data_IF_310416245438
#
_entry.id   IF_310416245438
#
_cell.length_a   1.000
_cell.length_b   1.000
_cell.length_c   1.000
_cell.angle_alpha   90.00
_cell.angle_beta   90.00
_cell.angle_gamma   90.00
#
_symmetry.space_group_name_H-M   'P 1'
#
loop_
_entity.id
_entity.type
_entity.pdbx_description
1 polymer ?
2 non-polymer ?
3 water ?
#
# COMPACT_ATOMS: atom_id res chain seq x y z
N UNK A 3 13.45 -10.68 1.75
CA UNK A 3 12.71 -10.33 0.52
C UNK A 3 12.66 -8.81 0.32
N UNK A 4 12.83 -8.36 -0.93
CA UNK A 4 12.86 -6.94 -1.24
C UNK A 4 11.48 -6.31 -1.06
N UNK A 5 11.42 -4.97 -0.98
CA UNK A 5 10.17 -4.23 -0.90
C UNK A 5 9.99 -3.42 -2.18
N UNK A 6 8.75 -3.01 -2.45
CA UNK A 6 8.46 -2.12 -3.56
C UNK A 6 7.47 -1.09 -3.04
N UNK A 7 7.81 0.20 -3.22
CA UNK A 7 6.92 1.26 -2.79
C UNK A 7 6.56 2.13 -4.00
N UNK A 8 5.33 2.64 -4.01
CA UNK A 8 4.92 3.49 -5.11
C UNK A 8 4.48 4.86 -4.59
N UNK A 9 4.94 5.92 -5.27
CA UNK A 9 4.60 7.27 -4.91
C UNK A 9 3.84 7.93 -6.05
N UNK A 10 2.84 8.71 -5.69
CA UNK A 10 2.08 9.48 -6.63
C UNK A 10 1.44 10.63 -5.86
N UNK A 11 1.07 11.72 -6.54
CA UNK A 11 0.40 12.82 -5.88
C UNK A 11 -1.11 12.67 -5.75
N UNK A 12 -1.66 13.17 -4.64
CA UNK A 12 -3.09 13.17 -4.44
C UNK A 12 -3.85 13.91 -5.54
N UNK A 13 -3.17 14.84 -6.24
CA UNK A 13 -3.85 15.84 -7.07
C UNK A 13 -4.61 15.19 -8.23
N UNK A 14 -4.28 13.94 -8.60
CA UNK A 14 -4.95 13.25 -9.68
C UNK A 14 -6.44 13.12 -9.39
N UNK A 15 -6.80 13.22 -8.09
CA UNK A 15 -8.20 13.17 -7.68
C UNK A 15 -8.92 14.45 -8.06
N UNK A 16 -8.19 15.54 -8.23
CA UNK A 16 -8.82 16.81 -8.59
C UNK A 16 -9.23 16.80 -10.05
N UNK A 17 -8.71 15.82 -10.83
CA UNK A 17 -8.94 15.77 -12.26
C UNK A 17 -10.27 15.09 -12.56
N UNK A 18 -10.87 14.41 -11.58
CA UNK A 18 -12.05 13.60 -11.86
C UNK A 18 -13.24 14.48 -12.22
N UNK A 19 -14.10 13.96 -13.09
CA UNK A 19 -15.30 14.65 -13.53
C UNK A 19 -16.45 14.51 -12.52
N UNK A 20 -16.39 13.53 -11.61
CA UNK A 20 -17.49 13.24 -10.68
C UNK A 20 -16.97 12.89 -9.30
N UNK A 21 -17.81 13.09 -8.27
CA UNK A 21 -17.51 12.49 -6.96
C UNK A 21 -17.33 10.99 -7.06
N UNK A 22 -18.23 10.33 -7.80
CA UNK A 22 -18.18 8.89 -7.92
C UNK A 22 -16.84 8.47 -8.55
N UNK A 23 -16.50 9.02 -9.72
CA UNK A 23 -15.24 8.70 -10.37
C UNK A 23 -13.99 9.07 -9.56
N UNK A 24 -14.09 10.08 -8.70
CA UNK A 24 -13.00 10.46 -7.82
C UNK A 24 -12.70 9.27 -6.91
N UNK A 25 -13.77 8.62 -6.44
CA UNK A 25 -13.63 7.47 -5.60
C UNK A 25 -13.10 6.29 -6.40
N UNK A 26 -13.70 6.04 -7.57
CA UNK A 26 -13.30 4.92 -8.39
C UNK A 26 -11.81 5.05 -8.73
N UNK A 27 -11.40 6.27 -9.07
CA UNK A 27 -10.00 6.43 -9.42
C UNK A 27 -9.12 5.99 -8.25
N UNK A 28 -9.52 6.35 -7.02
CA UNK A 28 -8.74 5.99 -5.86
C UNK A 28 -8.59 4.47 -5.80
N UNK A 29 -9.70 3.77 -6.01
CA UNK A 29 -9.73 2.33 -6.11
C UNK A 29 -8.78 1.78 -7.18
N UNK A 30 -8.79 2.43 -8.36
CA UNK A 30 -7.95 1.95 -9.43
C UNK A 30 -6.52 1.88 -8.93
N UNK A 31 -6.10 2.89 -8.14
CA UNK A 31 -4.73 2.96 -7.64
C UNK A 31 -4.46 1.78 -6.70
N UNK A 32 -5.41 1.55 -5.79
CA UNK A 32 -5.28 0.51 -4.80
C UNK A 32 -5.04 -0.85 -5.48
N UNK A 33 -5.88 -1.13 -6.50
CA UNK A 33 -5.84 -2.44 -7.13
C UNK A 33 -4.54 -2.56 -7.93
N UNK A 34 -4.12 -1.46 -8.54
CA UNK A 34 -2.92 -1.56 -9.37
C UNK A 34 -1.78 -2.02 -8.45
N UNK A 35 -1.72 -1.39 -7.27
CA UNK A 35 -0.64 -1.63 -6.32
C UNK A 35 -0.82 -3.02 -5.71
N UNK A 36 -2.06 -3.37 -5.33
CA UNK A 36 -2.29 -4.71 -4.82
C UNK A 36 -1.78 -5.70 -5.84
N UNK A 37 -2.09 -5.46 -7.12
CA UNK A 37 -1.84 -6.51 -8.10
C UNK A 37 -0.36 -6.85 -8.10
N UNK A 38 0.48 -5.80 -8.06
CA UNK A 38 1.92 -5.94 -8.19
C UNK A 38 2.60 -6.15 -6.84
N UNK A 39 1.82 -6.53 -5.82
CA UNK A 39 2.32 -6.85 -4.50
C UNK A 39 3.07 -5.68 -3.90
N UNK A 40 2.60 -4.46 -4.11
CA UNK A 40 3.25 -3.29 -3.50
C UNK A 40 3.14 -3.31 -1.98
N UNK A 41 4.23 -2.92 -1.31
CA UNK A 41 4.31 -2.92 0.14
C UNK A 41 3.87 -1.59 0.71
N UNK A 42 4.12 -0.52 -0.05
CA UNK A 42 3.95 0.83 0.45
C UNK A 42 3.46 1.74 -0.67
N UNK A 43 2.46 2.56 -0.37
CA UNK A 43 2.04 3.60 -1.28
C UNK A 43 2.31 4.94 -0.61
N UNK A 44 2.97 5.86 -1.32
CA UNK A 44 3.27 7.17 -0.78
C UNK A 44 2.46 8.21 -1.54
N UNK A 45 1.56 8.89 -0.83
CA UNK A 45 0.74 9.96 -1.39
C UNK A 45 1.46 11.25 -1.05
N UNK A 46 1.93 11.99 -2.05
CA UNK A 46 2.62 13.24 -1.81
C UNK A 46 1.85 14.44 -2.36
N UNK A 47 2.13 15.59 -1.71
CA UNK A 47 1.56 16.87 -2.10
C UNK A 47 2.48 17.53 -3.14
N UNK A 48 2.03 17.55 -4.40
CA UNK A 48 2.70 18.18 -5.53
C UNK A 48 2.75 19.70 -5.45
N UNK A 49 1.78 20.35 -4.78
CA UNK A 49 1.84 21.81 -4.71
C UNK A 49 2.23 22.25 -3.30
N UNK A 69 -7.43 15.85 -0.13
CA UNK A 69 -7.18 15.45 -1.53
C UNK A 69 -6.14 14.33 -1.55
N UNK A 70 -4.92 14.63 -1.08
CA UNK A 70 -4.01 13.61 -0.57
C UNK A 70 -4.65 12.87 0.62
N UNK A 71 -5.34 13.63 1.50
CA UNK A 71 -5.97 13.06 2.66
C UNK A 71 -7.07 12.08 2.22
N UNK A 72 -7.90 12.49 1.24
CA UNK A 72 -8.96 11.63 0.75
C UNK A 72 -8.38 10.39 0.06
N UNK A 73 -7.37 10.57 -0.79
CA UNK A 73 -6.84 9.42 -1.51
C UNK A 73 -6.25 8.41 -0.51
N UNK A 74 -5.52 8.94 0.47
CA UNK A 74 -4.85 8.12 1.47
C UNK A 74 -5.90 7.31 2.22
N UNK A 75 -6.99 7.99 2.58
CA UNK A 75 -7.98 7.36 3.41
C UNK A 75 -8.58 6.19 2.64
N UNK A 76 -8.92 6.42 1.35
CA UNK A 76 -9.59 5.42 0.55
C UNK A 76 -8.66 4.22 0.41
N UNK A 77 -7.38 4.47 0.11
CA UNK A 77 -6.43 3.38 -0.03
C UNK A 77 -6.37 2.53 1.25
N UNK A 78 -6.49 3.18 2.41
CA UNK A 78 -6.39 2.47 3.67
C UNK A 78 -7.65 1.64 3.89
N UNK A 79 -8.81 2.25 3.60
CA UNK A 79 -10.09 1.55 3.69
C UNK A 79 -10.06 0.27 2.87
N UNK A 80 -9.55 0.32 1.65
CA UNK A 80 -9.60 -0.86 0.78
C UNK A 80 -8.67 -1.96 1.27
N UNK A 81 -7.49 -1.58 1.79
CA UNK A 81 -6.48 -2.52 2.24
C UNK A 81 -6.95 -3.21 3.51
N UNK A 82 -7.60 -2.44 4.38
CA UNK A 82 -8.08 -3.02 5.62
C UNK A 82 -9.04 -4.15 5.31
N UNK A 83 -8.85 -5.36 5.86
CA UNK A 83 -9.82 -6.44 5.70
C UNK A 83 -11.19 -5.95 6.15
N UNK A 84 -12.25 -6.58 5.66
CA UNK A 84 -13.60 -6.03 5.71
C UNK A 84 -14.09 -6.03 7.16
N UNK A 85 -13.81 -7.14 7.86
CA UNK A 85 -14.32 -7.34 9.21
C UNK A 85 -13.74 -6.31 10.18
N UNK A 86 -12.74 -5.51 9.71
CA UNK A 86 -12.09 -4.50 10.54
C UNK A 86 -12.38 -3.07 10.12
N UNK A 87 -13.06 -2.86 8.99
CA UNK A 87 -13.31 -1.50 8.53
C UNK A 87 -14.19 -0.73 9.51
N UNK A 88 -15.33 -1.31 9.91
CA UNK A 88 -16.19 -0.70 10.90
C UNK A 88 -15.38 -0.21 12.10
N UNK A 89 -14.50 -1.05 12.65
CA UNK A 89 -13.77 -0.66 13.84
C UNK A 89 -12.83 0.51 13.56
N UNK A 90 -12.04 0.41 12.48
CA UNK A 90 -10.99 1.38 12.16
C UNK A 90 -11.46 2.63 11.41
N UNK A 91 -12.71 2.68 10.91
CA UNK A 91 -13.12 3.81 10.07
C UNK A 91 -14.54 4.23 10.40
N UNK A 92 -14.73 5.27 11.24
CA UNK A 92 -16.08 5.79 11.46
C UNK A 92 -16.63 6.38 10.16
N UNK A 93 -17.94 6.66 10.17
CA UNK A 93 -18.59 7.27 9.01
C UNK A 93 -17.79 8.53 8.64
N UNK A 94 -17.35 8.59 7.38
CA UNK A 94 -16.67 9.77 6.86
C UNK A 94 -17.29 10.16 5.51
N UNK A 95 -17.33 11.48 5.25
CA UNK A 95 -17.74 12.01 3.95
C UNK A 95 -16.68 11.65 2.90
N UNK A 96 -15.50 11.12 3.32
CA UNK A 96 -14.43 10.76 2.40
C UNK A 96 -14.50 9.27 2.01
N UNK A 97 -15.53 8.54 2.47
CA UNK A 97 -15.83 7.17 2.07
C UNK A 97 -17.33 7.04 1.78
N UNK A 98 -17.91 8.13 1.27
CA UNK A 98 -19.31 8.18 0.90
C UNK A 98 -19.58 7.18 -0.23
N UNK A 99 -18.57 6.97 -1.08
CA UNK A 99 -18.69 6.08 -2.22
C UNK A 99 -17.88 4.80 -2.01
N UNK A 100 -17.69 4.38 -0.76
CA UNK A 100 -17.07 3.08 -0.47
C UNK A 100 -17.66 2.06 -1.44
N UNK A 101 -19.01 2.04 -1.47
CA UNK A 101 -19.83 1.11 -2.22
C UNK A 101 -19.27 0.82 -3.61
N UNK A 102 -19.20 1.86 -4.45
CA UNK A 102 -18.90 1.77 -5.88
C UNK A 102 -17.41 1.46 -6.13
N UNK A 103 -16.83 0.68 -5.21
CA UNK A 103 -15.44 0.29 -5.32
C UNK A 103 -15.36 -1.11 -5.88
N UNK A 104 -14.32 -1.28 -6.69
CA UNK A 104 -13.47 -2.45 -6.82
C UNK A 104 -12.76 -2.92 -5.53
N UNK A 105 -13.04 -4.16 -5.04
CA UNK A 105 -12.22 -4.80 -4.00
C UNK A 105 -10.86 -5.39 -4.33
N UNK A 106 -9.92 -5.42 -3.37
CA UNK A 106 -8.55 -5.85 -3.59
C UNK A 106 -8.44 -7.37 -3.69
N UNK A 107 -9.35 -8.13 -3.08
CA UNK A 107 -9.30 -9.58 -3.22
C UNK A 107 -7.89 -10.08 -2.91
N UNK A 108 -7.28 -9.51 -1.87
CA UNK A 108 -5.92 -9.85 -1.51
C UNK A 108 -5.91 -10.97 -0.47
N UNK A 109 -4.80 -11.72 -0.33
CA UNK A 109 -4.78 -12.85 0.60
C UNK A 109 -5.29 -12.58 2.02
N UNK A 110 -5.15 -11.38 2.54
CA UNK A 110 -5.64 -11.17 3.91
C UNK A 110 -7.11 -10.76 3.95
N UNK A 111 -7.80 -10.76 2.80
CA UNK A 111 -9.24 -10.58 2.80
C UNK A 111 -9.88 -11.92 2.50
N UNK A 112 -10.44 -12.57 3.53
CA UNK A 112 -11.17 -13.82 3.36
C UNK A 112 -12.45 -13.69 4.18
N UNK A 113 -13.33 -14.69 4.09
CA UNK A 113 -14.48 -14.78 4.97
C UNK A 113 -14.16 -15.78 6.07
N UNK A 114 -14.92 -15.72 7.18
CA UNK A 114 -14.96 -16.75 8.20
C UNK A 114 -14.65 -18.13 7.59
N UNK A 115 -15.63 -18.72 6.92
CA UNK A 115 -15.45 -19.89 6.07
C UNK A 115 -13.96 -20.25 5.89
N UNK A 116 -13.16 -19.43 5.17
CA UNK A 116 -11.80 -19.82 4.76
C UNK A 116 -10.89 -20.08 5.95
N UNK A 117 -10.34 -21.29 6.02
CA UNK A 117 -9.22 -21.59 6.90
C UNK A 117 -8.00 -20.84 6.41
N UNK A 118 -7.30 -20.14 7.30
CA UNK A 118 -6.05 -19.50 6.94
C UNK A 118 -5.07 -19.69 8.07
N UNK A 119 -3.78 -19.64 7.75
CA UNK A 119 -2.77 -19.82 8.78
C UNK A 119 -2.73 -18.57 9.65
N UNK A 120 -2.79 -17.43 8.97
CA UNK A 120 -2.73 -16.12 9.57
C UNK A 120 -3.98 -15.32 9.25
N UNK A 121 -4.20 -14.28 10.04
CA UNK A 121 -5.41 -13.51 9.92
C UNK A 121 -5.21 -12.22 10.72
N UNK A 122 -5.52 -11.08 10.12
CA UNK A 122 -5.43 -9.81 10.82
C UNK A 122 -6.58 -9.70 11.80
N UNK A 123 -6.38 -8.83 12.78
CA UNK A 123 -7.28 -8.72 13.92
C UNK A 123 -7.10 -7.37 14.62
N UNK A 124 -8.06 -7.06 15.48
CA UNK A 124 -7.98 -5.91 16.34
C UNK A 124 -8.01 -6.42 17.77
N UNK A 125 -7.18 -5.82 18.63
CA UNK A 125 -7.17 -6.25 20.01
C UNK A 125 -8.48 -5.78 20.62
N UNK A 126 -9.38 -6.72 20.98
CA UNK A 126 -10.67 -6.38 21.55
C UNK A 126 -10.49 -5.49 22.79
N UNK A 127 -11.59 -4.99 23.37
CA UNK A 127 -11.51 -4.22 24.60
C UNK A 127 -12.52 -4.79 25.61
N UNK A 128 -12.14 -5.96 26.15
CA UNK A 128 -12.95 -6.81 27.00
C UNK A 128 -12.12 -7.07 28.27
N UNK A 129 -12.69 -7.61 29.39
CA UNK A 129 -11.90 -7.90 30.60
C UNK A 129 -10.92 -9.06 30.48
N UNK A 130 -9.62 -8.71 30.46
CA UNK A 130 -8.52 -9.67 30.56
C UNK A 130 -8.39 -10.09 32.02
N UNK A 131 -7.59 -11.13 32.26
CA UNK A 131 -7.40 -11.57 33.64
C UNK A 131 -5.90 -11.51 33.93
N UNK A 132 -5.51 -11.06 35.15
CA UNK A 132 -4.11 -11.05 35.53
C UNK A 132 -3.42 -12.28 34.95
N UNK A 133 -2.52 -11.97 33.95
CA UNK A 133 -1.64 -13.05 33.48
C UNK A 133 -1.99 -13.43 31.95
N UNK A 134 -3.28 -13.27 31.64
CA UNK A 134 -3.83 -13.79 30.39
C UNK A 134 -3.60 -12.80 29.24
N UNK A 135 -3.25 -13.33 28.08
CA UNK A 135 -3.16 -12.49 26.91
C UNK A 135 -4.51 -11.88 26.54
N UNK A 136 -4.47 -11.02 25.55
CA UNK A 136 -5.61 -10.24 25.13
C UNK A 136 -6.61 -11.15 24.40
N UNK A 137 -7.78 -10.58 24.12
CA UNK A 137 -8.64 -11.11 23.07
C UNK A 137 -8.46 -10.30 21.78
N UNK A 138 -8.57 -11.00 20.67
CA UNK A 138 -8.44 -10.37 19.37
C UNK A 138 -9.63 -10.79 18.53
N UNK A 139 -10.07 -9.84 17.71
CA UNK A 139 -11.13 -10.07 16.74
C UNK A 139 -10.48 -10.23 15.39
N UNK A 140 -10.47 -11.48 14.92
CA UNK A 140 -9.93 -11.83 13.62
C UNK A 140 -11.06 -12.14 12.65
N UNK A 141 -12.26 -11.60 12.91
CA UNK A 141 -13.43 -11.90 12.09
C UNK A 141 -13.83 -13.39 12.09
N UNK A 142 -13.43 -14.17 13.09
CA UNK A 142 -13.75 -15.60 13.10
C UNK A 142 -15.04 -15.79 13.88
N UNK A 143 -15.59 -17.01 13.86
CA UNK A 143 -16.87 -17.31 14.47
C UNK A 143 -16.82 -17.02 15.96
N UNK A 144 -15.68 -17.32 16.60
CA UNK A 144 -15.38 -16.93 17.97
C UNK A 144 -14.19 -15.98 17.93
N UNK A 145 -13.97 -15.22 19.02
CA UNK A 145 -12.78 -14.42 19.21
C UNK A 145 -11.55 -15.29 19.34
N UNK A 146 -10.37 -14.70 19.08
CA UNK A 146 -9.11 -15.43 19.14
C UNK A 146 -8.32 -14.99 20.38
N UNK A 147 -7.95 -15.94 21.25
CA UNK A 147 -7.20 -15.66 22.47
C UNK A 147 -5.70 -15.76 22.19
N UNK A 148 -4.91 -14.84 22.76
CA UNK A 148 -3.50 -14.80 22.46
C UNK A 148 -2.67 -14.72 23.73
N UNK A 149 -1.35 -14.75 23.49
CA UNK A 149 -0.28 -14.89 24.48
C UNK A 149 -0.05 -13.56 25.19
N UNK A 150 0.12 -12.47 24.41
CA UNK A 150 0.56 -11.19 24.95
C UNK A 150 -0.64 -10.34 25.38
N UNK A 151 -0.46 -9.57 26.46
CA UNK A 151 -1.45 -8.58 26.88
C UNK A 151 -1.06 -7.29 26.16
N UNK A 152 -2.01 -6.71 25.41
CA UNK A 152 -1.69 -5.71 24.40
C UNK A 152 -2.63 -4.53 24.51
N UNK A 153 -2.21 -3.38 23.95
CA UNK A 153 -2.97 -2.14 24.05
C UNK A 153 -4.14 -2.20 23.06
N UNK A 154 -5.43 -2.19 23.52
CA UNK A 154 -6.60 -2.36 22.64
C UNK A 154 -6.76 -1.38 21.46
N UNK A 155 -7.44 -1.85 20.40
CA UNK A 155 -7.54 -1.10 19.15
C UNK A 155 -6.27 -1.19 18.30
N UNK A 156 -5.28 -1.97 18.76
CA UNK A 156 -4.09 -2.28 17.99
C UNK A 156 -4.47 -3.27 16.89
N UNK A 157 -4.12 -2.98 15.64
CA UNK A 157 -4.25 -3.96 14.58
C UNK A 157 -3.06 -4.90 14.73
N UNK A 158 -3.33 -6.20 14.77
CA UNK A 158 -2.25 -7.17 14.86
C UNK A 158 -2.43 -8.28 13.82
N UNK A 159 -1.34 -9.02 13.63
CA UNK A 159 -1.31 -10.16 12.75
C UNK A 159 -1.20 -11.42 13.59
N UNK A 160 -2.28 -12.20 13.63
CA UNK A 160 -2.36 -13.38 14.48
C UNK A 160 -2.10 -14.63 13.64
N UNK A 161 -1.25 -15.52 14.13
CA UNK A 161 -1.08 -16.86 13.55
C UNK A 161 -1.79 -17.91 14.41
N UNK A 162 -2.83 -18.54 13.86
CA UNK A 162 -3.63 -19.45 14.66
C UNK A 162 -2.81 -20.70 15.02
N UNK A 163 -3.16 -21.33 16.15
CA UNK A 163 -2.42 -22.47 16.64
C UNK A 163 -2.69 -23.69 15.77
N UNK A 164 -3.60 -24.54 16.22
CA UNK A 164 -3.59 -25.96 15.89
C UNK A 164 -3.54 -26.72 17.20
N UNK A 165 -4.48 -27.67 17.34
CA UNK A 165 -5.01 -28.08 18.62
C UNK A 165 -5.95 -26.99 19.15
N UNK A 166 -6.59 -26.24 18.23
CA UNK A 166 -7.67 -25.33 18.58
C UNK A 166 -8.93 -26.15 18.85
N UNK A 167 -8.98 -26.78 20.03
CA UNK A 167 -10.05 -27.69 20.37
C UNK A 167 -11.38 -26.94 20.40
N UNK A 168 -12.54 -27.64 20.32
CA UNK A 168 -13.85 -27.00 20.50
C UNK A 168 -13.95 -26.37 21.88
N UNK A 169 -13.24 -25.24 22.06
CA UNK A 169 -12.96 -24.67 23.35
C UNK A 169 -14.03 -23.63 23.63
N UNK A 170 -14.39 -23.48 24.92
CA UNK A 170 -15.45 -22.60 25.39
C UNK A 170 -15.38 -21.24 24.67
N UNK A 171 -16.05 -21.18 23.50
CA UNK A 171 -16.18 -19.97 22.71
C UNK A 171 -14.88 -19.16 22.73
N UNK A 172 -13.74 -19.81 22.45
CA UNK A 172 -12.53 -19.09 22.08
C UNK A 172 -11.61 -20.00 21.25
N UNK A 173 -11.10 -19.43 20.14
CA UNK A 173 -9.96 -19.96 19.40
C UNK A 173 -8.69 -19.51 20.08
N UNK A 174 -7.54 -20.09 19.69
CA UNK A 174 -6.26 -19.70 20.27
C UNK A 174 -5.26 -19.43 19.14
N UNK A 175 -4.25 -18.59 19.42
CA UNK A 175 -3.24 -18.21 18.44
C UNK A 175 -2.17 -17.29 19.05
N UNK A 176 -1.16 -16.93 18.26
CA UNK A 176 -0.08 -16.08 18.71
C UNK A 176 0.05 -14.89 17.75
N UNK A 177 0.38 -13.71 18.29
CA UNK A 177 0.67 -12.55 17.45
C UNK A 177 2.05 -12.68 16.83
N UNK A 178 2.22 -12.23 15.59
CA UNK A 178 3.50 -12.37 14.92
C UNK A 178 3.80 -11.10 14.16
N UNK A 179 5.01 -10.97 13.63
CA UNK A 179 5.36 -9.82 12.80
C UNK A 179 4.41 -9.74 11.61
N UNK A 180 4.04 -8.53 11.21
CA UNK A 180 3.24 -8.39 10.01
C UNK A 180 4.07 -8.70 8.75
N UNK A 181 5.40 -8.80 8.87
CA UNK A 181 6.28 -9.20 7.77
C UNK A 181 6.20 -10.71 7.55
N UNK A 182 5.60 -11.46 8.48
CA UNK A 182 5.76 -12.91 8.50
C UNK A 182 5.05 -13.55 7.31
N UNK A 183 3.78 -13.24 6.97
CA UNK A 183 3.11 -13.96 5.90
C UNK A 183 3.76 -13.80 4.52
N UNK A 184 4.57 -12.75 4.30
CA UNK A 184 5.37 -12.67 3.08
C UNK A 184 6.60 -13.57 3.25
N UNK A 185 7.51 -13.17 4.14
CA UNK A 185 8.79 -13.82 4.27
C UNK A 185 8.56 -15.33 4.44
N UNK A 186 7.57 -15.72 5.26
CA UNK A 186 7.44 -17.12 5.69
C UNK A 186 6.53 -17.94 4.77
N UNK A 187 5.40 -17.40 4.30
CA UNK A 187 4.48 -18.22 3.50
C UNK A 187 4.22 -17.67 2.09
N UNK A 188 5.00 -16.67 1.66
CA UNK A 188 4.95 -16.16 0.30
C UNK A 188 3.63 -15.45 -0.03
N UNK A 189 2.94 -14.93 0.98
CA UNK A 189 1.62 -14.34 0.82
C UNK A 189 1.71 -12.83 0.79
N UNK A 190 1.14 -12.21 -0.25
CA UNK A 190 1.03 -10.77 -0.26
C UNK A 190 0.08 -10.41 0.87
N UNK A 191 0.37 -9.34 1.60
CA UNK A 191 -0.41 -9.13 2.81
C UNK A 191 -0.75 -7.66 3.02
N UNK A 192 -0.86 -6.91 1.92
CA UNK A 192 -1.31 -5.54 2.05
C UNK A 192 -0.14 -4.57 1.93
N UNK A 193 -0.52 -3.30 1.84
CA UNK A 193 0.44 -2.22 1.77
C UNK A 193 0.18 -1.31 2.96
N UNK A 194 1.13 -0.42 3.28
CA UNK A 194 0.87 0.66 4.22
C UNK A 194 0.81 1.95 3.42
N UNK A 195 0.28 3.00 4.02
CA UNK A 195 0.08 4.26 3.30
C UNK A 195 0.76 5.39 4.06
N UNK A 196 1.56 6.15 3.34
CA UNK A 196 2.32 7.23 3.94
C UNK A 196 2.00 8.51 3.20
N UNK A 197 1.80 9.57 4.00
CA UNK A 197 1.63 10.91 3.49
C UNK A 197 2.96 11.65 3.53
N UNK A 198 3.28 12.31 2.40
CA UNK A 198 4.49 13.11 2.27
C UNK A 198 4.08 14.51 1.84
N UNK A 199 4.72 15.52 2.40
CA UNK A 199 4.27 16.89 2.25
C UNK A 199 4.86 17.54 1.01
N UNK A 200 5.72 16.81 0.32
CA UNK A 200 6.39 17.31 -0.87
C UNK A 200 7.18 16.15 -1.49
N UNK A 201 7.82 16.42 -2.61
CA UNK A 201 8.51 15.36 -3.31
C UNK A 201 9.78 14.96 -2.55
N UNK A 202 10.54 15.91 -1.98
CA UNK A 202 11.74 15.54 -1.23
C UNK A 202 11.41 14.77 0.06
N UNK A 203 10.20 14.97 0.59
CA UNK A 203 9.76 14.17 1.73
C UNK A 203 9.46 12.74 1.31
N UNK A 204 9.19 12.50 0.02
CA UNK A 204 9.00 11.13 -0.44
C UNK A 204 10.26 10.31 -0.16
N UNK A 205 11.44 10.88 -0.42
CA UNK A 205 12.69 10.11 -0.31
C UNK A 205 13.16 10.07 1.14
N UNK A 206 12.95 11.19 1.89
CA UNK A 206 13.63 11.45 3.15
C UNK A 206 12.86 10.84 4.31
N UNK A 207 11.53 10.90 4.26
CA UNK A 207 10.68 10.34 5.31
C UNK A 207 10.38 8.88 4.99
N UNK A 208 11.32 8.18 4.34
CA UNK A 208 11.17 6.77 4.02
C UNK A 208 11.18 5.93 5.30
N UNK A 209 10.40 4.83 5.40
CA UNK A 209 10.42 4.00 6.60
C UNK A 209 11.56 2.98 6.78
N UNK A 210 12.61 3.03 5.95
CA UNK A 210 13.71 2.07 6.06
C UNK A 210 15.02 2.75 6.44
N UNK A 211 15.83 2.09 7.27
CA UNK A 211 17.06 2.68 7.79
C UNK A 211 17.83 3.38 6.68
N UNK A 212 18.17 2.68 5.60
CA UNK A 212 19.10 3.21 4.61
C UNK A 212 18.37 3.70 3.36
N UNK A 213 17.15 4.24 3.55
CA UNK A 213 16.35 4.74 2.44
C UNK A 213 16.05 3.68 1.38
N UNK A 214 15.71 4.17 0.19
CA UNK A 214 15.42 3.32 -0.95
C UNK A 214 16.69 3.11 -1.75
N UNK A 215 17.28 1.90 -1.62
CA UNK A 215 18.51 1.46 -2.30
C UNK A 215 18.42 1.78 -3.80
N UNK A 216 17.19 1.82 -4.35
CA UNK A 216 16.93 2.05 -5.77
C UNK A 216 15.71 2.95 -5.98
N UNK A 217 15.90 4.05 -6.73
CA UNK A 217 14.80 4.96 -7.05
C UNK A 217 14.58 5.03 -8.56
N UNK A 218 13.30 5.06 -8.92
CA UNK A 218 12.88 4.99 -10.32
C UNK A 218 11.76 6.02 -10.51
N UNK A 219 11.98 6.94 -11.45
CA UNK A 219 10.95 7.89 -11.81
C UNK A 219 10.43 7.61 -13.21
N UNK A 220 9.27 8.18 -13.55
CA UNK A 220 8.57 7.84 -14.78
C UNK A 220 8.10 9.06 -15.55
N UNK A 221 8.25 8.94 -16.88
CA UNK A 221 7.96 10.05 -17.77
C UNK A 221 8.16 9.62 -19.23
N UNK A 222 7.33 10.20 -20.10
CA UNK A 222 7.50 10.06 -21.54
C UNK A 222 8.88 10.55 -21.98
N UNK A 223 9.52 11.49 -21.26
CA UNK A 223 10.82 11.98 -21.74
C UNK A 223 11.96 11.34 -20.93
N UNK A 224 11.68 10.20 -20.29
CA UNK A 224 12.75 9.40 -19.70
C UNK A 224 13.42 8.48 -20.70
N UNK A 225 14.37 7.68 -20.23
CA UNK A 225 15.10 6.78 -21.12
C UNK A 225 14.24 5.55 -21.42
N UNK A 226 14.66 4.76 -22.40
CA UNK A 226 13.85 3.64 -22.84
C UNK A 226 14.00 2.54 -21.79
N UNK A 227 12.87 2.00 -21.35
CA UNK A 227 12.88 1.11 -20.22
C UNK A 227 13.55 -0.22 -20.58
N UNK A 228 13.57 -0.52 -21.89
CA UNK A 228 14.20 -1.72 -22.40
C UNK A 228 15.72 -1.68 -22.23
N UNK A 229 16.33 -0.49 -22.17
CA UNK A 229 17.78 -0.37 -21.96
C UNK A 229 18.13 -0.57 -20.49
N UNK A 230 17.24 -0.09 -19.62
CA UNK A 230 17.53 0.16 -18.21
C UNK A 230 17.99 -1.12 -17.54
N UNK A 231 19.03 -1.01 -16.72
CA UNK A 231 19.65 -2.18 -16.12
C UNK A 231 19.56 -2.00 -14.62
N UNK A 232 18.75 -2.83 -13.97
CA UNK A 232 18.39 -2.53 -12.59
C UNK A 232 19.55 -2.94 -11.69
N UNK A 233 19.99 -2.07 -10.74
CA UNK A 233 21.06 -2.43 -9.82
C UNK A 233 20.48 -3.33 -8.75
N UNK A 234 21.31 -4.27 -8.29
CA UNK A 234 20.96 -5.10 -7.15
C UNK A 234 20.35 -4.15 -6.12
N UNK A 235 19.22 -4.52 -5.48
CA UNK A 235 18.54 -3.59 -4.60
C UNK A 235 17.79 -4.28 -3.45
N UNK A 236 17.42 -3.46 -2.45
CA UNK A 236 16.82 -3.97 -1.24
C UNK A 236 15.41 -3.36 -1.07
N UNK A 237 15.28 -2.06 -1.38
CA UNK A 237 14.01 -1.34 -1.24
C UNK A 237 13.80 -0.41 -2.43
N UNK A 238 12.86 -0.73 -3.32
CA UNK A 238 12.67 0.07 -4.52
C UNK A 238 11.52 1.06 -4.31
N UNK A 239 11.71 2.26 -4.86
CA UNK A 239 10.61 3.21 -4.97
C UNK A 239 10.40 3.54 -6.44
N UNK A 240 9.14 3.55 -6.87
CA UNK A 240 8.79 3.97 -8.22
C UNK A 240 7.85 5.15 -8.08
N UNK A 241 8.22 6.26 -8.73
CA UNK A 241 7.51 7.51 -8.54
C UNK A 241 6.77 7.93 -9.79
N UNK A 242 5.55 8.42 -9.59
CA UNK A 242 4.69 8.85 -10.68
C UNK A 242 4.28 10.27 -10.42
N UNK A 243 4.13 11.04 -11.50
CA UNK A 243 3.59 12.39 -11.40
C UNK A 243 2.08 12.39 -11.61
N UNK A 244 1.46 13.53 -11.32
CA UNK A 244 0.11 13.80 -11.78
C UNK A 244 0.16 14.48 -13.14
N UNK A 245 -0.84 15.33 -13.38
CA UNK A 245 -1.18 15.87 -14.69
C UNK A 245 -0.03 16.67 -15.28
N UNK A 246 0.71 17.39 -14.44
CA UNK A 246 1.77 18.25 -14.92
C UNK A 246 3.12 17.52 -14.89
N UNK A 247 3.08 16.19 -14.76
CA UNK A 247 4.32 15.42 -14.60
C UNK A 247 4.96 15.67 -13.24
N UNK A 248 6.14 15.05 -13.03
CA UNK A 248 6.95 15.27 -11.84
C UNK A 248 7.57 16.66 -11.85
N UNK A 249 7.54 17.33 -13.00
CA UNK A 249 8.11 18.67 -13.05
C UNK A 249 7.44 19.50 -11.98
N UNK A 250 6.11 19.36 -11.82
CA UNK A 250 5.36 20.28 -10.96
C UNK A 250 5.83 20.17 -9.51
N UNK A 251 5.99 18.92 -9.04
CA UNK A 251 6.29 18.67 -7.64
C UNK A 251 7.77 18.90 -7.31
N UNK A 252 8.62 18.82 -8.34
CA UNK A 252 10.00 19.22 -8.23
C UNK A 252 10.04 20.72 -8.00
N UNK A 253 9.44 21.50 -8.92
CA UNK A 253 9.57 22.95 -8.84
C UNK A 253 8.99 23.44 -7.52
N UNK A 254 7.74 23.05 -7.26
CA UNK A 254 6.98 23.47 -6.08
C UNK A 254 7.77 23.36 -4.77
N UNK A 255 8.48 22.24 -4.56
CA UNK A 255 9.20 21.95 -3.33
C UNK A 255 10.42 22.84 -3.22
N UNK A 256 10.56 23.64 -2.12
CA UNK A 256 11.65 24.60 -1.98
C UNK A 256 13.06 24.01 -1.85
N UNK A 257 13.17 22.69 -1.62
CA UNK A 257 14.38 22.05 -1.12
C UNK A 257 15.15 21.30 -2.27
N UNK A 258 14.65 21.67 -3.55
CA UNK A 258 14.87 20.88 -4.75
C UNK A 258 14.98 21.84 -5.93
N UNK A 259 16.23 22.15 -6.29
CA UNK A 259 16.47 23.15 -7.31
C UNK A 259 17.20 22.47 -8.47
N UNK A 260 16.39 21.89 -9.36
CA UNK A 260 16.89 21.14 -10.50
C UNK A 260 16.24 21.70 -11.77
N UNK A 261 16.91 21.53 -12.91
CA UNK A 261 16.39 21.98 -14.20
C UNK A 261 15.33 21.01 -14.71
N UNK A 262 15.60 19.71 -14.55
CA UNK A 262 14.68 18.66 -14.97
C UNK A 262 14.67 17.58 -13.91
N UNK A 263 13.59 16.78 -13.71
CA UNK A 263 13.53 15.82 -12.60
C UNK A 263 14.34 14.53 -12.74
N UNK A 264 14.85 14.24 -13.95
CA UNK A 264 15.64 13.05 -14.23
C UNK A 264 16.68 12.75 -13.13
N UNK A 265 17.29 13.81 -12.56
CA UNK A 265 18.46 13.72 -11.70
C UNK A 265 18.13 13.35 -10.26
N UNK A 266 16.83 13.36 -9.91
CA UNK A 266 16.38 13.04 -8.56
C UNK A 266 16.39 11.54 -8.34
N UNK A 267 16.50 10.78 -9.43
CA UNK A 267 16.26 9.35 -9.37
C UNK A 267 17.47 8.65 -9.96
N UNK A 268 17.65 7.39 -9.56
CA UNK A 268 18.69 6.52 -10.09
C UNK A 268 18.40 6.26 -11.57
N UNK A 269 17.14 5.92 -11.88
CA UNK A 269 16.65 5.74 -13.24
C UNK A 269 15.43 6.61 -13.47
N UNK A 270 15.30 7.11 -14.70
CA UNK A 270 14.15 7.86 -15.18
C UNK A 270 13.67 7.23 -16.50
N UNK A 271 12.54 6.51 -16.47
CA UNK A 271 12.16 5.69 -17.62
C UNK A 271 10.86 6.14 -18.28
N UNK A 272 10.82 5.99 -19.62
CA UNK A 272 9.59 5.90 -20.41
C UNK A 272 9.25 4.42 -20.59
N UNK A 273 8.07 4.04 -20.08
CA UNK A 273 7.69 2.63 -19.99
C UNK A 273 6.82 2.19 -21.17
N UNK A 274 6.34 3.14 -21.98
CA UNK A 274 5.53 2.78 -23.13
C UNK A 274 6.11 3.43 -24.39
N UNK A 275 7.09 2.79 -25.05
CA UNK A 275 7.68 3.37 -26.26
C UNK A 275 6.62 3.50 -27.33
N UNK A 276 6.67 4.59 -28.11
CA UNK A 276 5.77 4.76 -29.24
C UNK A 276 4.27 4.71 -28.90
N UNK A 277 3.91 5.45 -27.87
CA UNK A 277 2.55 5.49 -27.36
C UNK A 277 1.65 6.17 -28.37
N UNK A 278 0.44 5.62 -28.55
CA UNK A 278 -0.47 6.10 -29.57
C UNK A 278 -1.42 7.17 -29.03
N UNK A 279 -1.34 7.46 -27.74
CA UNK A 279 -2.07 8.56 -27.16
C UNK A 279 -1.03 9.58 -26.70
N UNK A 280 -1.39 10.87 -26.78
CA UNK A 280 -0.51 11.95 -26.38
C UNK A 280 -0.27 11.90 -24.88
N UNK A 281 -1.20 11.28 -24.13
CA UNK A 281 -1.07 11.19 -22.69
C UNK A 281 -1.44 9.80 -22.17
N UNK A 282 -0.77 9.41 -21.10
CA UNK A 282 -1.08 8.23 -20.31
C UNK A 282 -1.39 8.73 -18.92
N UNK A 283 -2.57 8.44 -18.39
CA UNK A 283 -2.97 8.93 -17.09
C UNK A 283 -2.18 8.21 -16.00
N UNK A 284 -2.13 8.78 -14.80
CA UNK A 284 -1.29 8.21 -13.76
C UNK A 284 -1.70 6.77 -13.47
N UNK A 285 -3.01 6.55 -13.28
CA UNK A 285 -3.50 5.26 -12.88
C UNK A 285 -3.24 4.23 -13.99
N UNK A 286 -3.19 4.69 -15.24
CA UNK A 286 -2.85 3.84 -16.36
C UNK A 286 -1.36 3.57 -16.37
N UNK A 287 -0.60 4.64 -16.14
CA UNK A 287 0.86 4.57 -16.22
C UNK A 287 1.42 3.61 -15.16
N UNK A 288 0.77 3.55 -13.99
CA UNK A 288 1.17 2.63 -12.94
C UNK A 288 1.07 1.17 -13.40
N UNK A 289 -0.03 0.78 -14.03
CA UNK A 289 -0.14 -0.59 -14.49
C UNK A 289 0.93 -0.85 -15.56
N UNK A 290 1.05 0.07 -16.53
CA UNK A 290 2.01 -0.14 -17.59
C UNK A 290 3.42 -0.22 -17.02
N UNK A 291 3.79 0.73 -16.18
CA UNK A 291 5.16 0.83 -15.71
C UNK A 291 5.54 -0.38 -14.85
N UNK A 292 4.63 -0.76 -13.93
CA UNK A 292 4.92 -1.84 -13.02
C UNK A 292 5.04 -3.18 -13.74
N UNK A 293 4.26 -3.36 -14.80
CA UNK A 293 4.46 -4.55 -15.61
C UNK A 293 5.79 -4.43 -16.36
N UNK A 294 5.98 -3.27 -17.00
CA UNK A 294 7.18 -3.08 -17.80
C UNK A 294 8.41 -3.39 -16.94
N UNK A 295 8.35 -3.05 -15.63
CA UNK A 295 9.47 -3.24 -14.71
C UNK A 295 9.43 -4.60 -13.98
N UNK A 296 8.24 -5.11 -13.66
CA UNK A 296 8.11 -6.32 -12.87
C UNK A 296 9.24 -7.33 -13.11
N UNK A 297 9.65 -7.67 -14.34
CA UNK A 297 10.71 -8.68 -14.51
C UNK A 297 12.08 -8.20 -14.04
N UNK A 298 12.38 -6.90 -14.21
CA UNK A 298 13.63 -6.32 -13.73
C UNK A 298 13.74 -6.33 -12.20
N UNK A 299 12.66 -5.90 -11.55
CA UNK A 299 12.44 -5.98 -10.12
C UNK A 299 12.73 -7.39 -9.62
N UNK A 300 12.05 -8.39 -10.15
CA UNK A 300 12.19 -9.74 -9.64
C UNK A 300 13.66 -10.17 -9.72
N UNK A 301 14.33 -9.88 -10.84
CA UNK A 301 15.72 -10.28 -11.02
C UNK A 301 16.61 -9.70 -9.91
N UNK A 302 16.40 -8.43 -9.53
CA UNK A 302 17.41 -7.76 -8.73
C UNK A 302 17.22 -7.91 -7.21
N UNK A 303 16.08 -8.40 -6.70
CA UNK A 303 15.81 -8.40 -5.25
C UNK A 303 15.74 -9.78 -4.61
X LIG B 1 2.25 16.53 -19.36
X LIG B 1 2.70 15.60 -18.29
X LIG B 1 4.22 15.37 -18.41
X LIG B 1 4.90 16.24 -18.98
X LIG B 1 4.67 14.34 -17.90
X LIG B 1 1.95 14.26 -18.41
X LIG B 1 1.95 13.45 -17.14
X LIG B 1 1.06 11.90 -17.28
X LIG B 1 -0.61 12.52 -17.45
X LIG B 1 1.06 11.34 -15.56
X LIG B 1 2.26 10.50 -15.13
X LIG B 1 2.18 9.19 -15.73
X LIG B 1 3.63 11.00 -15.53
X LIG B 1 4.08 12.06 -14.69
X LIG B 1 4.44 9.71 -15.38
X LIG B 1 4.70 9.42 -14.03
X LIG B 1 3.48 8.70 -16.00
X LIG B 1 3.67 8.53 -17.44
X LIG B 1 2.96 9.07 -18.49
X LIG B 1 3.42 8.75 -19.68
X LIG B 1 4.48 7.91 -19.40
X LIG B 1 5.39 7.22 -20.23
X LIG B 1 5.37 7.28 -21.56
X LIG B 1 6.31 6.44 -19.61
X LIG B 1 6.34 6.40 -18.28
X LIG B 1 5.56 7.02 -17.40
X LIG B 1 4.64 7.77 -18.03
#
# INVERSE_FOLDING_TARGET
XRPYTLSVALPGSILDNAQSPELRTYLAGQIARACAIFCVDEIVVFDEEGQDAKTVEGEFTGVGKKGQACVQLARILQYLECPQYLRKAFFPKHQDLQFAGLLNPLDSPHHMRQDEESEFREGIVVDRPTRPGHGSFVNCGMKKEVKIDKNLEPGLRVTVRLNQQQHPDCKTYHGKVVSSQDPRTKAGLYWGYTVRLASCLSAVFAEAPFQDGYDLTIGTSERGSDVASAQLPNFRHALVVFGGLQGLEAGADADPNLEVAEPSVLFDLYVNTCPGQGSRTIRTEEAILISLAALQPGLIQAGARHT
SAM N CA C O OXT CB CG SD CE C5' C4' O4' C3' O3' C2' O2' C1' N9 C8 N7 C5 C6 N6 N1 C2 N3 C4
#
